data_IF_299389444126
#
_entry.id   IF_299389444126
#
_cell.length_a   1.000
_cell.length_b   1.000
_cell.length_c   1.000
_cell.angle_alpha   90.00
_cell.angle_beta   90.00
_cell.angle_gamma   90.00
#
_symmetry.space_group_name_H-M   'P 1'
#
loop_
_entity.id
_entity.type
_entity.pdbx_description
1 polymer ?
#
# COMPACT_ATOMS: atom_id res chain seq x y z
N UNK A 1 72.49 -18.77 38.82
CA UNK A 1 72.00 -18.69 40.58
C UNK A 1 70.43 -18.45 40.54
N UNK A 2 70.03 -19.30 40.98
CA UNK A 2 68.50 -19.68 41.81
C UNK A 2 67.32 -18.96 41.19
N UNK A 3 66.72 -19.38 40.38
CA UNK A 3 65.52 -20.00 41.22
C UNK A 3 64.21 -19.20 41.84
N UNK A 4 63.44 -18.75 41.54
CA UNK A 4 62.20 -18.95 42.49
C UNK A 4 60.67 -18.89 41.32
N UNK A 5 60.08 -19.95 41.55
CA UNK A 5 59.21 -20.67 41.23
C UNK A 5 57.93 -19.91 42.18
N UNK A 6 56.71 -19.64 41.59
CA UNK A 6 55.48 -19.48 42.67
C UNK A 6 54.70 -19.46 41.79
N UNK A 7 53.58 -20.79 41.07
CA UNK A 7 52.72 -21.35 42.08
C UNK A 7 51.39 -20.23 41.86
N UNK A 8 50.47 -21.00 40.75
CA UNK A 8 49.00 -21.37 41.02
C UNK A 8 48.23 -20.20 41.82
N UNK A 9 47.13 -19.50 40.95
CA UNK A 9 45.58 -19.85 41.93
C UNK A 9 44.90 -20.23 40.38
N UNK A 10 44.13 -21.12 40.77
CA UNK A 10 43.15 -21.34 39.50
C UNK A 10 41.63 -19.86 40.21
N UNK A 11 41.27 -19.37 39.99
CA UNK A 11 40.12 -19.12 40.34
C UNK A 11 39.15 -19.26 39.12
N UNK A 12 38.62 -20.22 39.51
CA UNK A 12 37.26 -20.57 38.79
C UNK A 12 36.10 -19.61 38.88
N UNK A 13 35.75 -18.62 37.84
CA UNK A 13 34.78 -17.71 38.10
C UNK A 13 33.65 -18.56 37.10
N UNK A 14 33.18 -19.13 37.64
CA UNK A 14 31.45 -19.60 36.93
C UNK A 14 30.54 -18.44 37.11
N UNK A 15 30.84 -18.07 35.31
CA UNK A 15 29.97 -16.96 35.08
C UNK A 15 28.78 -17.71 34.52
N UNK A 16 27.79 -17.88 35.54
CA UNK A 16 26.23 -18.06 34.91
C UNK A 16 25.69 -17.07 33.86
N UNK A 17 25.98 -18.04 32.67
CA UNK A 17 25.45 -17.06 31.66
C UNK A 17 23.74 -17.18 31.61
N UNK A 18 22.90 -16.55 32.23
CA UNK A 18 21.76 -15.91 31.98
C UNK A 18 21.37 -15.66 30.08
N UNK A 19 21.27 -16.82 30.09
CA UNK A 19 20.30 -16.44 28.38
C UNK A 19 19.08 -15.40 28.41
N UNK A 20 19.12 -14.54 28.39
CA UNK A 20 17.86 -13.85 28.56
C UNK A 20 17.35 -13.96 26.57
N UNK A 21 16.27 -15.12 26.70
CA UNK A 21 15.48 -15.26 25.22
C UNK A 21 14.74 -13.81 25.62
N UNK A 22 15.36 -12.87 24.98
CA UNK A 22 14.64 -11.62 24.65
C UNK A 22 13.80 -11.40 23.23
N UNK A 23 13.05 -12.38 23.37
CA UNK A 23 11.40 -12.33 22.10
C UNK A 23 11.60 -11.02 21.52
N UNK A 24 12.60 -10.67 20.48
CA UNK A 24 12.25 -9.40 19.89
C UNK A 24 10.78 -9.89 19.34
N UNK A 25 9.58 -9.41 19.18
CA UNK A 25 8.51 -8.80 18.50
C UNK A 25 8.58 -8.44 17.76
N UNK A 26 9.49 -8.55 16.78
CA UNK A 26 9.16 -7.75 15.80
C UNK A 26 7.97 -7.01 15.49
N UNK A 27 7.47 -5.80 15.49
CA UNK A 27 6.57 -4.94 15.15
C UNK A 27 6.48 -5.34 13.52
N UNK A 28 5.10 -6.22 13.32
CA UNK A 28 4.58 -6.30 12.01
C UNK A 28 4.26 -5.16 11.26
N UNK A 29 5.36 -4.67 10.85
CA UNK A 29 5.15 -3.36 9.99
C UNK A 29 4.34 -3.85 8.82
N UNK A 30 3.15 -3.14 9.30
CA UNK A 30 1.85 -3.76 8.32
C UNK A 30 2.68 -2.81 6.78
N UNK A 31 2.54 -3.14 6.38
CA UNK A 31 3.21 -2.45 4.82
C UNK A 31 2.42 -1.68 4.24
N UNK A 32 2.67 -0.33 4.57
CA UNK A 32 1.28 -0.10 3.67
C UNK A 32 0.81 -0.17 2.19
N UNK A 33 -0.05 -0.45 2.33
CA UNK A 33 -0.39 -0.62 0.32
C UNK A 33 0.23 0.18 -0.20
N UNK A 34 0.63 0.94 -2.14
CA UNK A 34 0.67 1.33 -2.06
C UNK A 34 0.07 1.54 -4.13
N UNK A 35 -0.60 2.41 -4.17
CA UNK A 35 -1.12 3.01 -5.56
C UNK A 35 -0.95 4.02 -6.66
N UNK A 36 -0.46 3.66 -7.73
CA UNK A 36 -0.21 5.13 -8.40
C UNK A 36 1.10 6.25 -7.28
N UNK A 37 1.77 5.73 -6.21
CA UNK A 37 3.10 6.14 -5.79
C UNK A 37 2.75 7.05 -4.40
N UNK A 38 1.08 6.75 -4.23
CA UNK A 38 0.55 7.10 -3.06
C UNK A 38 0.29 5.67 -1.81
N UNK A 39 0.85 6.35 -1.17
CA UNK A 39 0.75 5.22 0.32
C UNK A 39 -0.55 5.14 0.94
N UNK A 40 -1.10 4.46 1.39
CA UNK A 40 -2.26 4.50 1.97
C UNK A 40 -2.14 3.33 3.46
N UNK A 41 -2.86 3.37 4.05
CA UNK A 41 -3.47 2.32 5.41
C UNK A 41 -4.77 1.45 4.99
N UNK A 42 -5.58 1.94 4.31
CA UNK A 42 -6.80 1.52 3.87
C UNK A 42 -7.65 2.17 2.75
N UNK A 43 -8.29 1.39 1.71
CA UNK A 43 -9.40 2.28 0.84
C UNK A 43 -9.71 3.22 1.20
N UNK A 44 -10.88 3.22 2.58
CA UNK A 44 -11.85 4.07 3.66
C UNK A 44 -10.42 5.52 3.58
N UNK A 45 -9.43 5.52 3.90
CA UNK A 45 -8.58 6.71 3.98
C UNK A 45 -8.48 7.22 3.20
N UNK A 46 -7.34 6.33 1.57
CA UNK A 46 -7.23 6.59 0.58
C UNK A 46 -8.50 7.86 0.29
N UNK A 47 -9.99 7.12 0.00
CA UNK A 47 -10.88 8.07 -0.33
C UNK A 47 -11.10 9.51 0.10
N UNK A 48 -10.75 9.37 1.76
CA UNK A 48 -11.20 10.66 2.84
C UNK A 48 -10.23 11.48 2.29
N UNK A 49 -8.72 10.78 2.15
CA UNK A 49 -7.64 11.78 1.98
C UNK A 49 -7.48 12.46 0.68
N UNK A 50 -8.52 12.10 -0.40
CA UNK A 50 -8.55 12.81 -1.75
C UNK A 50 -9.85 13.22 -1.51
N UNK A 51 -11.17 13.22 -1.00
CA UNK A 51 -11.83 14.23 -0.75
C UNK A 51 -11.47 15.31 -0.40
N UNK A 52 -10.68 15.72 1.03
CA UNK A 52 -9.89 16.48 2.03
C UNK A 52 -8.78 17.44 1.04
N UNK A 53 -8.30 16.85 -0.08
CA UNK A 53 -7.51 17.55 -1.16
C UNK A 53 -8.52 18.00 -1.83
N UNK A 54 -9.62 17.57 -2.47
CA UNK A 54 -10.70 18.74 -3.50
C UNK A 54 -10.13 20.45 -3.55
N UNK A 55 -9.72 20.91 -2.64
CA UNK A 55 -9.37 22.37 -2.57
C UNK A 55 -7.89 22.65 -3.64
N UNK A 56 -7.22 21.61 -3.26
CA UNK A 56 -5.81 21.24 -4.14
C UNK A 56 -6.07 20.90 -5.59
N UNK A 57 -6.98 21.55 -5.99
CA UNK A 57 -7.31 21.14 -7.66
C UNK A 57 -7.47 19.79 -8.35
N UNK A 58 -8.17 18.92 -7.01
CA UNK A 58 -8.76 17.80 -7.57
C UNK A 58 -10.33 18.44 -8.18
N UNK A 59 -10.59 17.85 -9.31
CA UNK A 59 -12.05 17.69 -9.62
C UNK A 59 -13.15 16.34 -9.11
N UNK A 60 -13.81 16.52 -8.65
CA UNK A 60 -14.90 15.23 -8.54
C UNK A 60 -15.83 15.31 -9.01
N UNK A 61 -16.21 14.13 -9.71
CA UNK A 61 -17.01 13.46 -10.71
C UNK A 61 -18.03 12.25 -9.67
N UNK A 62 -19.07 12.87 -9.05
CA UNK A 62 -20.25 11.48 -8.85
C UNK A 62 -20.83 11.08 -9.86
N UNK A 63 -20.63 9.44 -9.82
CA UNK A 63 -21.51 8.12 -10.73
C UNK A 63 -22.46 7.62 -9.71
N UNK A 64 -23.55 6.97 -10.35
CA UNK A 64 -24.17 5.58 -9.52
C UNK A 64 -23.67 4.42 -9.00
N UNK A 65 -22.13 4.50 -10.12
CA UNK A 65 -21.37 3.53 -9.84
C UNK A 65 -20.14 3.70 -9.16
N UNK A 66 -19.49 4.47 -8.79
CA UNK A 66 -17.99 5.28 -8.63
C UNK A 66 -17.92 6.79 -8.64
N UNK A 67 -16.79 7.11 -7.84
CA UNK A 67 -16.40 8.60 -7.42
C UNK A 67 -15.02 8.43 -8.41
N UNK A 68 -14.84 9.77 -9.23
CA UNK A 68 -13.83 9.84 -10.20
C UNK A 68 -13.38 11.20 -9.13
N UNK A 69 -11.76 11.01 -8.76
CA UNK A 69 -10.64 12.08 -8.58
C UNK A 69 -10.36 12.09 -9.83
N UNK A 70 -9.93 13.48 -10.45
CA UNK A 70 -9.08 13.65 -11.55
C UNK A 70 -8.50 15.02 -11.33
N UNK A 71 -6.96 15.10 -11.05
CA UNK A 71 -6.41 16.27 -11.06
C UNK A 71 -5.05 15.68 -11.57
N UNK A 72 -4.31 16.91 -12.07
CA UNK A 72 -2.99 16.57 -12.91
C UNK A 72 -2.77 15.60 -13.94
N UNK A 73 -2.08 14.67 -13.50
CA UNK A 73 -1.97 13.22 -14.05
C UNK A 73 -2.34 12.47 -13.95
N UNK A 74 -3.53 12.52 -12.98
CA UNK A 74 -3.67 11.29 -12.22
C UNK A 74 -5.44 11.38 -12.25
N UNK A 75 -6.23 9.92 -12.51
CA UNK A 75 -7.58 9.88 -12.41
C UNK A 75 -7.85 8.95 -11.43
N UNK A 76 -8.26 9.01 -10.41
CA UNK A 76 -8.43 7.80 -9.19
C UNK A 76 -10.26 7.54 -9.12
N UNK A 77 -10.45 6.37 -9.35
CA UNK A 77 -12.07 5.85 -9.54
C UNK A 77 -11.93 5.03 -8.01
N UNK A 78 -12.89 5.49 -7.13
CA UNK A 78 -13.97 4.53 -6.08
C UNK A 78 -15.32 3.71 -6.83
N UNK A 79 -15.04 2.66 -6.12
CA UNK A 79 -16.53 1.87 -5.88
C UNK A 79 -17.57 3.00 -5.88
N UNK A 80 -18.45 3.09 -5.61
CA UNK A 80 -19.66 3.22 -4.80
C UNK A 80 -20.10 1.75 -3.64
N UNK A 81 -20.73 2.13 -2.81
CA UNK A 81 -20.68 0.87 -1.73
C UNK A 81 -21.76 0.22 -1.99
N UNK A 82 -22.96 0.44 -3.32
CA UNK A 82 -23.67 -0.34 -3.92
C UNK A 82 -23.01 -1.55 -5.12
N UNK A 83 -21.72 -1.21 -5.21
CA UNK A 83 -21.16 -2.22 -6.58
C UNK A 83 -20.91 -3.72 -6.06
N UNK A 84 -21.21 -4.79 -6.06
CA UNK A 84 -19.68 -5.78 -5.77
C UNK A 84 -18.74 -6.27 -5.64
N UNK A 85 -18.11 -5.13 -6.00
CA UNK A 85 -16.62 -4.89 -6.23
C UNK A 85 -16.09 -4.32 -4.83
N UNK A 86 -17.31 -3.29 -4.37
CA UNK A 86 -17.01 -2.60 -3.33
C UNK A 86 -15.99 -3.38 -1.66
N UNK A 87 -14.99 -2.85 -1.06
CA UNK A 87 -14.52 -1.94 -1.68
C UNK A 87 -13.24 -1.87 -2.72
N UNK A 88 -13.39 -0.74 -3.50
CA UNK A 88 -12.23 -1.09 -4.90
C UNK A 88 -12.25 -0.01 -5.27
N UNK A 89 -10.77 0.57 -5.59
CA UNK A 89 -10.34 1.45 -6.12
C UNK A 89 -9.23 1.14 -7.59
N UNK A 90 -9.34 1.81 -9.06
CA UNK A 90 -8.35 1.87 -9.94
C UNK A 90 -7.63 3.59 -9.81
N UNK A 91 -6.26 3.17 -10.03
CA UNK A 91 -5.58 4.95 -10.73
C UNK A 91 -5.47 4.81 -11.68
N UNK A 92 -5.33 5.85 -12.63
CA UNK A 92 -4.84 6.11 -13.92
C UNK A 92 -3.78 7.28 -13.80
N UNK A 93 -2.33 6.61 -13.90
CA UNK A 93 -1.11 7.85 -14.24
C UNK A 93 -0.12 7.79 -15.44
N UNK A 94 -0.79 9.42 -16.24
CA UNK A 94 -0.20 10.04 -17.07
C UNK A 94 1.03 9.90 -16.94
N UNK A 95 2.41 9.53 -17.57
CA UNK A 95 3.83 9.29 -17.66
C UNK A 95 4.24 10.22 -18.65
N UNK A 96 4.67 11.24 -18.77
CA UNK A 96 5.49 11.96 -19.85
C UNK A 96 6.54 11.03 -20.38
N UNK A 97 6.96 10.38 -21.69
CA UNK A 97 7.55 10.01 -22.39
C UNK A 97 8.17 10.50 -23.65
N UNK A 98 9.53 10.17 -23.84
CA UNK A 98 10.34 11.68 -24.85
C UNK A 98 9.55 12.22 -25.53
N UNK A 99 8.50 11.43 -26.86
CA UNK A 99 7.65 11.76 -27.65
C UNK A 99 6.14 11.53 -27.41
N UNK A 100 5.88 11.06 -26.50
CA UNK A 100 4.16 9.80 -25.94
C UNK A 100 4.25 10.60 -24.90
N UNK A 101 2.90 9.76 -24.40
CA UNK A 101 2.18 9.41 -22.74
C UNK A 101 2.31 7.74 -22.63
N UNK A 102 2.61 7.69 -21.74
CA UNK A 102 3.11 6.28 -20.90
C UNK A 102 1.31 6.61 -19.74
N UNK A 103 0.33 5.45 -19.78
CA UNK A 103 -0.47 5.58 -18.69
C UNK A 103 -0.30 3.76 -18.04
N UNK A 104 -0.10 4.44 -17.13
CA UNK A 104 0.25 3.49 -15.76
C UNK A 104 -1.31 3.32 -14.76
N UNK A 105 -1.88 1.74 -15.29
CA UNK A 105 -2.85 1.42 -14.42
C UNK A 105 -2.49 0.59 -13.15
N UNK A 106 -3.24 0.94 -12.17
CA UNK A 106 -3.56 -0.16 -10.92
C UNK A 106 -4.46 0.00 -10.09
N UNK A 107 -4.98 -1.66 -9.33
CA UNK A 107 -6.08 -1.65 -9.14
C UNK A 107 -5.77 -1.99 -7.82
N UNK A 108 -6.87 -1.75 -7.01
CA UNK A 108 -7.26 -2.41 -5.40
C UNK A 108 -8.56 -2.96 -5.66
N UNK A 109 -8.68 -4.05 -5.07
CA UNK A 109 -10.04 -4.23 -4.78
C UNK A 109 -10.28 -4.99 -3.76
N UNK A 110 -11.39 -5.14 -2.79
CA UNK A 110 -11.33 -6.09 -1.88
C UNK A 110 -12.93 -6.74 -1.37
N UNK A 111 -13.43 -6.26 -2.27
CA UNK A 111 -15.00 -6.57 -2.31
C UNK A 111 -15.11 -8.50 -2.91
N UNK A 112 -16.16 -8.82 -3.68
CA UNK A 112 -16.27 -10.24 -4.02
C UNK A 112 -15.59 -10.61 -5.19
N UNK A 113 -14.82 -11.55 -5.22
CA UNK A 113 -13.69 -11.88 -6.29
C UNK A 113 -14.42 -11.58 -7.50
N UNK A 114 -15.22 -12.45 -8.02
CA UNK A 114 -15.68 -12.12 -9.56
C UNK A 114 -15.68 -10.48 -9.96
N UNK A 115 -16.72 -9.80 -9.08
CA UNK A 115 -16.44 -8.39 -9.40
C UNK A 115 -15.22 -7.86 -9.01
N UNK A 116 -14.32 -7.97 -8.60
CA UNK A 116 -12.95 -7.72 -8.81
C UNK A 116 -12.28 -8.06 -9.96
N UNK A 117 -12.09 -9.37 -10.19
CA UNK A 117 -11.01 -9.62 -11.56
C UNK A 117 -12.35 -8.91 -12.60
N UNK A 118 -13.27 -8.33 -12.49
CA UNK A 118 -13.92 -7.89 -13.80
C UNK A 118 -13.34 -6.51 -13.40
N UNK A 119 -13.49 -5.81 -12.03
CA UNK A 119 -12.84 -4.65 -12.29
C UNK A 119 -11.24 -4.19 -13.04
N UNK A 120 -10.47 -5.41 -12.85
CA UNK A 120 -9.45 -5.47 -13.08
C UNK A 120 -9.34 -5.32 -14.88
N UNK A 121 -9.86 -6.14 -14.89
CA UNK A 121 -10.23 -6.84 -16.61
C UNK A 121 -10.19 -5.63 -17.41
N UNK A 122 -11.48 -4.50 -16.75
CA UNK A 122 -11.84 -2.99 -17.54
C UNK A 122 -11.08 -2.09 -17.33
N UNK A 123 -10.43 -2.11 -16.18
CA UNK A 123 -8.84 -1.33 -16.17
C UNK A 123 -8.18 -1.45 -17.22
N UNK A 124 -7.59 -2.86 -17.50
CA UNK A 124 -6.28 -2.98 -18.48
C UNK A 124 -6.89 -2.63 -19.72
N UNK A 125 -7.94 -2.21 -20.03
CA UNK A 125 -9.05 -2.00 -21.34
C UNK A 125 -9.18 -0.76 -21.70
N UNK A 126 -8.93 0.15 -20.25
CA UNK A 126 -8.54 1.34 -20.33
C UNK A 126 -10.77 1.83 -20.15
N UNK A 127 -11.57 0.83 -20.21
CA UNK A 127 -12.97 1.30 -20.36
C UNK A 127 -13.38 1.71 -18.85
N UNK A 128 -13.00 3.34 -18.73
CA UNK A 128 -13.19 3.68 -17.45
C UNK A 128 -14.90 4.34 -16.73
N UNK A 129 -15.21 4.04 -18.01
CA UNK A 129 -16.82 4.81 -18.61
C UNK A 129 -17.75 3.11 -17.60
N UNK A 130 -17.09 2.17 -17.47
CA UNK A 130 -17.95 0.88 -16.94
C UNK A 130 -17.14 -0.02 -16.36
N UNK A 131 -16.40 1.06 -15.39
CA UNK A 131 -15.18 0.30 -14.28
C UNK A 131 -15.71 -0.43 -13.17
N UNK A 132 -16.96 -0.47 -13.03
CA UNK A 132 -17.15 -1.09 -11.75
C UNK A 132 -18.68 -1.29 -12.27
N UNK A 133 -19.21 -1.43 -13.17
CA UNK A 133 -20.35 -1.58 -14.08
C UNK A 133 -21.55 -0.72 -14.20
N UNK A 134 -22.38 -1.09 -15.03
CA UNK A 134 -23.12 -0.16 -14.95
C UNK A 134 -24.45 0.28 -13.79
#
# INVERSE_FOLDING_TARGET
MLLKTRRLRKCAILLSQLLALGTLLSPDSASADQLCGRQFDSLSQLYADLRSETDRGWRVIERSTHVIFAGGQMIWAFAQESQPAFPAVACLQIVPNQDSFDAIVQTRCEGARDACDAVVARAKTKDWSHLFGE
#
